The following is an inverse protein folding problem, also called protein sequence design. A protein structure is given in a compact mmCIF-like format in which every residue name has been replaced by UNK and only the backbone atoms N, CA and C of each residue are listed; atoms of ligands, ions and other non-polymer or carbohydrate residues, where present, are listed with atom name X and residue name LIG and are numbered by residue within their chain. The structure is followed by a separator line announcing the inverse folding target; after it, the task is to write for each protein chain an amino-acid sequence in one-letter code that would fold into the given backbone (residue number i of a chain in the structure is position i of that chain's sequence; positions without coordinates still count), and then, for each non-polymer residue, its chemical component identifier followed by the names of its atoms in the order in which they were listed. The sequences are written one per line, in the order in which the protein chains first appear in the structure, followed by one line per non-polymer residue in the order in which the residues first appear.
data_IF_914790239824
#
_entry.id   IF_914790239824
#
_cell.length_a   1.000
_cell.length_b   1.000
_cell.length_c   1.000
_cell.angle_alpha   90.00
_cell.angle_beta   90.00
_cell.angle_gamma   90.00
#
_symmetry.space_group_name_H-M   'P 1'
#
loop_
_entity.id
_entity.type
_entity.pdbx_description
1 polymer ?
#
# COMPACT_ATOMS: atom_id res chain seq x y z
N UNK A 1 -14.99 -27.02 -41.76
CA UNK A 1 -15.15 -28.01 -41.18
C UNK A 1 -14.22 -27.74 -39.91
N UNK A 2 -14.21 -26.61 -38.68
CA UNK A 2 -13.71 -26.20 -37.82
C UNK A 2 -13.78 -26.90 -36.76
N UNK A 3 -12.79 -27.83 -36.21
CA UNK A 3 -13.05 -28.57 -34.84
C UNK A 3 -12.12 -28.21 -33.84
N UNK A 4 -13.24 -27.51 -32.63
CA UNK A 4 -12.87 -28.15 -31.15
C UNK A 4 -11.93 -26.98 -30.82
N UNK A 5 -11.94 -25.31 -30.70
CA UNK A 5 -12.00 -24.97 -29.48
C UNK A 5 -11.35 -25.44 -28.21
N UNK A 6 -10.29 -25.92 -27.64
CA UNK A 6 -10.13 -26.87 -26.68
C UNK A 6 -10.82 -26.23 -25.42
N UNK A 7 -11.82 -26.95 -24.82
CA UNK A 7 -12.57 -27.03 -23.23
C UNK A 7 -11.62 -27.08 -22.58
N UNK A 8 -11.14 -25.77 -22.16
CA UNK A 8 -10.01 -25.42 -21.04
C UNK A 8 -11.37 -24.67 -20.47
N UNK A 9 -12.41 -25.84 -19.16
CA UNK A 9 -12.83 -25.00 -18.62
C UNK A 9 -11.72 -24.11 -17.59
N UNK A 10 -12.00 -23.13 -17.89
CA UNK A 10 -11.35 -22.20 -16.92
C UNK A 10 -12.42 -22.03 -15.84
N UNK A 11 -12.13 -22.58 -14.95
CA UNK A 11 -13.11 -22.45 -13.41
C UNK A 11 -12.33 -21.34 -12.99
N UNK A 12 -13.18 -20.22 -13.62
CA UNK A 12 -13.34 -19.06 -13.01
C UNK A 12 -13.59 -18.95 -11.87
N UNK A 13 -12.27 -18.60 -10.85
CA UNK A 13 -12.88 -18.39 -9.27
C UNK A 13 -13.68 -16.97 -9.45
N UNK A 14 -15.19 -17.60 -9.03
CA UNK A 14 -15.66 -16.23 -8.96
C UNK A 14 -15.55 -15.36 -7.67
N UNK A 15 -14.25 -14.46 -7.23
CA UNK A 15 -14.22 -14.13 -6.54
C UNK A 15 -15.46 -13.28 -5.92
N UNK A 16 -16.55 -13.77 -5.37
CA UNK A 16 -17.53 -13.02 -5.17
C UNK A 16 -17.29 -11.78 -4.08
N UNK A 17 -16.67 -10.98 -4.16
CA UNK A 17 -16.46 -9.48 -3.57
C UNK A 17 -17.57 -8.36 -3.36
N UNK A 18 -18.15 -8.76 -2.73
CA UNK A 18 -19.11 -8.41 -2.01
C UNK A 18 -19.27 -6.79 -1.97
N UNK A 19 -20.27 -5.92 -2.39
CA UNK A 19 -19.99 -4.67 -1.62
C UNK A 19 -19.87 -4.15 -0.31
N UNK A 20 -20.45 -5.11 0.64
CA UNK A 20 -20.11 -4.97 1.99
C UNK A 20 -18.73 -5.49 2.30
N UNK A 21 -17.59 -6.01 1.92
CA UNK A 21 -16.34 -6.58 1.73
C UNK A 21 -15.71 -4.79 1.15
N UNK A 22 -16.27 -4.34 0.28
CA UNK A 22 -15.26 -3.45 -0.94
C UNK A 22 -15.05 -2.00 0.60
N UNK A 23 -16.30 -1.88 0.89
CA UNK A 23 -16.81 0.04 1.85
C UNK A 23 -15.59 -0.83 3.00
N UNK A 24 -15.70 -1.76 3.63
CA UNK A 24 -15.05 -2.29 4.73
C UNK A 24 -13.39 -1.91 4.51
N UNK A 25 -12.59 -2.95 3.42
CA UNK A 25 -11.61 -2.81 2.75
C UNK A 25 -11.05 -0.98 2.62
N UNK A 26 -12.17 0.20 1.93
CA UNK A 26 -11.50 1.44 1.71
C UNK A 26 -11.68 1.91 2.88
N UNK A 27 -12.24 1.64 3.73
CA UNK A 27 -12.04 2.26 5.43
C UNK A 27 -10.92 2.08 5.96
N UNK A 28 -9.99 0.29 5.67
CA UNK A 28 -8.92 0.03 5.94
C UNK A 28 -7.83 0.77 5.16
N UNK A 29 -8.11 0.78 4.10
CA UNK A 29 -7.42 1.12 3.25
C UNK A 29 -6.57 3.33 3.46
N UNK A 30 -8.16 3.66 4.01
CA UNK A 30 -7.96 5.26 4.34
C UNK A 30 -7.43 5.61 5.77
N UNK A 31 -7.77 4.32 6.77
CA UNK A 31 -6.35 4.04 7.95
C UNK A 31 -5.08 4.57 7.48
N UNK A 32 -4.59 3.17 6.68
CA UNK A 32 -3.58 2.57 6.71
C UNK A 32 -2.90 4.05 6.06
N UNK A 33 -3.80 4.89 5.32
CA UNK A 33 -2.97 5.90 4.55
C UNK A 33 -2.50 7.21 5.45
N UNK A 34 -3.25 7.37 6.62
CA UNK A 34 -3.45 8.14 7.89
C UNK A 34 -2.01 8.41 8.49
N UNK A 35 -1.84 6.98 8.44
CA UNK A 35 -0.56 6.16 9.57
C UNK A 35 0.59 6.55 8.98
N UNK A 36 0.24 6.01 7.57
CA UNK A 36 1.82 6.37 6.50
C UNK A 36 2.00 7.61 6.26
N UNK A 37 1.20 8.89 6.50
CA UNK A 37 1.68 10.41 6.76
C UNK A 37 2.02 10.42 7.77
N UNK A 38 1.37 10.31 9.03
CA UNK A 38 2.51 9.73 9.93
C UNK A 38 4.04 9.46 9.79
N UNK A 39 4.23 8.14 9.80
CA UNK A 39 5.25 7.56 9.55
C UNK A 39 6.46 8.44 8.61
N UNK A 40 5.80 9.21 7.36
CA UNK A 40 6.69 9.91 6.84
C UNK A 40 7.25 11.45 7.57
N UNK A 41 6.47 11.87 8.42
CA UNK A 41 6.86 13.28 8.93
C UNK A 41 7.48 12.77 10.36
N UNK A 42 7.57 11.54 10.96
CA UNK A 42 8.30 11.12 11.58
C UNK A 42 9.83 11.02 11.29
N UNK A 43 10.22 10.19 10.07
CA UNK A 43 10.97 9.96 9.09
C UNK A 43 11.91 11.35 9.00
N UNK A 44 10.58 12.47 8.47
CA UNK A 44 11.28 14.08 8.17
C UNK A 44 11.89 14.24 9.21
N UNK A 45 11.02 14.28 10.72
CA UNK A 45 11.54 15.14 11.84
C UNK A 45 12.81 14.30 11.79
N UNK A 46 13.16 12.61 12.23
CA UNK A 46 14.72 11.97 12.19
C UNK A 46 15.64 12.51 11.06
N UNK A 47 15.26 12.84 9.80
CA UNK A 47 16.05 13.42 8.91
C UNK A 47 16.86 14.48 9.18
N UNK A 48 15.84 15.50 9.87
CA UNK A 48 16.64 17.02 10.11
C UNK A 48 17.33 17.10 11.33
N UNK A 49 16.73 16.12 12.74
CA UNK A 49 17.62 15.69 13.70
C UNK A 49 19.11 15.22 13.25
N UNK A 50 19.03 14.09 12.33
CA UNK A 50 20.00 13.60 11.94
C UNK A 50 21.29 14.98 11.11
N UNK A 51 20.37 15.60 10.29
CA UNK A 51 21.26 16.79 9.48
C UNK A 51 22.04 18.15 10.68
N UNK A 52 21.48 18.44 11.54
CA UNK A 52 21.13 19.17 12.77
C UNK A 52 22.38 18.50 13.70
N UNK A 53 22.94 16.77 13.90
CA UNK A 53 23.71 16.18 14.02
C UNK A 53 24.91 16.58 13.65
N UNK A 54 25.15 16.72 12.25
CA UNK A 54 26.27 16.16 11.41
C UNK A 54 26.35 17.74 11.11
N UNK A 55 26.03 18.63 11.30
CA UNK A 55 26.25 20.29 11.12
C UNK A 55 26.86 20.72 12.45
N UNK A 56 26.45 20.02 13.70
CA UNK A 56 27.80 20.54 15.36
C UNK A 56 29.06 19.54 14.63
N UNK A 57 28.83 18.77 14.46
CA UNK A 57 30.38 17.41 14.19
C UNK A 57 31.02 18.03 13.39
N UNK A 58 30.77 18.94 12.32
CA UNK A 58 31.42 19.40 11.66
C UNK A 58 31.70 20.86 11.89
N UNK A 59 31.14 21.57 12.91
CA UNK A 59 32.08 22.54 13.78
C UNK A 59 33.02 22.40 14.76
N UNK A 60 33.19 21.01 14.80
CA UNK A 60 34.48 20.64 16.18
C UNK A 60 35.54 20.32 15.01
#
# INVERSE_FOLDING_TARGET
MVNTTGDVDVVEEETNFTSASAHILIGEIMVCNRDLEKIKENINDVQQKMKNVIYVLGRI
#
